data_IF_650477015547
#
_entry.id   IF_650477015547
#
_cell.length_a   1.000
_cell.length_b   1.000
_cell.length_c   1.000
_cell.angle_alpha   90.00
_cell.angle_beta   90.00
_cell.angle_gamma   90.00
#
_symmetry.space_group_name_H-M   'P 1'
#
loop_
_entity.id
_entity.type
_entity.pdbx_description
1 polymer ?
#
# COMPACT_ATOMS: atom_id res chain seq x y z
N UNK A 1 23.03 0.40 0.33
CA UNK A 1 21.44 -0.06 -0.13
C UNK A 1 21.61 -1.49 -0.02
N UNK A 2 20.65 -2.21 0.69
CA UNK A 2 20.40 -3.90 0.97
C UNK A 2 19.24 -4.10 1.04
N UNK A 3 18.95 -4.98 -0.21
CA UNK A 3 17.07 -5.51 -0.09
C UNK A 3 17.33 -6.74 0.26
N UNK A 4 16.11 -7.49 0.57
CA UNK A 4 15.85 -8.55 0.47
C UNK A 4 13.94 -8.95 0.02
N UNK A 5 13.64 -10.04 -0.33
CA UNK A 5 12.30 -10.61 -1.15
C UNK A 5 11.87 -11.20 0.29
N UNK A 6 10.07 -11.32 -0.02
CA UNK A 6 9.83 -12.60 0.97
C UNK A 6 8.25 -12.56 -0.44
N UNK A 7 8.05 -14.08 -0.26
CA UNK A 7 7.04 -14.78 -0.97
C UNK A 7 5.58 -14.43 -0.52
N UNK A 8 4.81 -14.01 -0.78
CA UNK A 8 3.01 -13.46 -0.62
C UNK A 8 1.98 -14.49 -1.62
N UNK A 9 0.97 -14.37 -0.97
CA UNK A 9 -0.28 -14.96 -1.24
C UNK A 9 -0.26 -14.09 -3.23
N UNK A 10 -0.35 -12.99 -2.94
CA UNK A 10 -0.56 -12.15 -4.11
C UNK A 10 0.82 -11.78 -4.65
N UNK A 11 1.66 -12.07 -4.52
CA UNK A 11 3.36 -12.11 -5.60
C UNK A 11 4.56 -12.03 -4.45
N UNK A 12 5.61 -11.59 -5.04
CA UNK A 12 6.82 -11.29 -4.31
C UNK A 12 6.66 -9.75 -3.62
N UNK A 13 6.98 -9.53 -2.46
CA UNK A 13 7.29 -8.02 -1.97
C UNK A 13 9.03 -8.21 -1.85
N UNK A 14 9.22 -7.09 -2.12
CA UNK A 14 10.68 -6.32 -1.95
C UNK A 14 10.57 -5.08 -0.63
N UNK A 15 11.57 -5.56 -0.42
CA UNK A 15 12.04 -4.65 1.09
C UNK A 15 13.58 -4.65 1.31
N UNK A 16 13.97 -2.77 0.71
CA UNK A 16 15.13 -2.10 0.66
C UNK A 16 15.46 -0.89 1.57
N UNK A 17 16.78 -1.44 2.49
CA UNK A 17 17.00 -0.52 3.23
C UNK A 17 18.22 0.08 3.44
N UNK A 18 18.32 1.35 3.97
CA UNK A 18 19.74 1.96 3.48
C UNK A 18 19.59 3.01 4.74
N UNK A 19 20.79 2.71 5.11
CA UNK A 19 21.17 3.44 6.51
C UNK A 19 20.16 3.26 8.06
N UNK A 20 20.04 2.11 8.24
CA UNK A 20 18.96 1.87 9.01
C UNK A 20 17.49 1.94 9.25
N UNK A 21 17.18 2.44 7.97
CA UNK A 21 15.59 2.66 7.70
C UNK A 21 15.38 1.94 6.31
N UNK A 22 13.86 1.40 6.50
CA UNK A 22 13.32 0.93 5.13
C UNK A 22 13.00 2.27 3.93
N UNK A 23 13.54 2.07 3.05
CA UNK A 23 13.35 3.36 1.78
C UNK A 23 12.30 2.41 0.53
N UNK A 24 12.54 1.32 0.65
CA UNK A 24 11.33 0.73 -0.35
C UNK A 24 10.70 -0.55 0.53
N UNK A 25 9.70 -0.15 -0.03
CA UNK A 25 8.55 -1.68 -0.16
C UNK A 25 7.48 -1.60 -1.27
N UNK A 26 7.98 -2.82 -1.85
CA UNK A 26 7.17 -2.71 -3.28
C UNK A 26 7.27 -4.03 -3.92
N UNK A 27 6.13 -4.64 -5.11
CA UNK A 27 6.26 -5.51 -5.98
C UNK A 27 6.85 -6.04 -7.01
N UNK A 28 7.33 -4.81 -7.25
CA UNK A 28 8.61 -4.14 -7.95
C UNK A 28 9.97 -4.71 -7.83
N UNK A 29 10.99 -4.49 -9.23
CA UNK A 29 12.55 -5.38 -8.65
C UNK A 29 13.62 -4.30 -8.29
N UNK A 30 13.94 -5.03 -7.20
CA UNK A 30 15.44 -4.62 -6.50
C UNK A 30 15.30 -2.98 -6.99
N UNK A 31 16.32 -1.50 -6.58
CA UNK A 31 16.72 -0.53 -7.41
C UNK A 31 18.39 -0.96 -7.71
N UNK A 32 18.77 -0.58 -8.66
CA UNK A 32 19.70 -0.80 -9.74
C UNK A 32 20.83 -0.64 -8.43
N UNK A 33 22.27 -1.51 -8.66
CA UNK A 33 23.10 -1.52 -7.81
C UNK A 33 22.74 -1.34 -6.22
N UNK A 34 21.32 -2.39 -5.53
CA UNK A 34 21.42 -2.69 -4.11
C UNK A 34 21.85 -4.14 -4.69
N UNK A 35 22.21 -4.28 -3.06
CA UNK A 35 22.86 -5.92 -3.16
C UNK A 35 21.85 -6.68 -1.98
N UNK A 36 21.62 -7.73 -2.54
CA UNK A 36 20.74 -8.56 -1.88
C UNK A 36 21.76 -9.15 -0.50
N UNK A 37 20.84 -9.05 0.48
CA UNK A 37 21.56 -9.43 1.83
C UNK A 37 20.60 -9.31 2.80
N UNK A 38 20.74 -9.74 3.95
CA UNK A 38 19.43 -9.07 5.17
C UNK A 38 20.39 -8.71 6.61
N UNK A 39 19.77 -7.89 7.47
CA UNK A 39 20.24 -7.25 8.55
C UNK A 39 19.56 -6.71 9.54
N UNK A 40 19.16 -6.82 10.58
CA UNK A 40 18.60 -6.43 11.38
C UNK A 40 16.99 -6.13 11.45
N UNK A 41 17.56 -4.65 10.30
CA UNK A 41 15.90 -3.98 9.67
C UNK A 41 15.54 -4.61 9.03
N UNK A 42 16.35 -5.81 8.03
CA UNK A 42 15.41 -6.46 7.07
C UNK A 42 14.56 -7.51 7.98
N UNK A 43 15.08 -8.27 8.66
CA UNK A 43 14.95 -9.12 9.49
C UNK A 43 13.84 -9.31 10.08
N UNK A 44 13.17 -8.19 11.06
CA UNK A 44 12.27 -7.23 11.89
C UNK A 44 11.31 -6.85 10.91
N UNK A 45 11.66 -6.68 9.43
CA UNK A 45 10.96 -5.92 8.63
C UNK A 45 10.26 -7.48 8.37
N UNK A 46 10.80 -8.60 7.77
CA UNK A 46 10.04 -9.65 7.35
C UNK A 46 9.10 -10.29 8.56
N UNK A 47 9.64 -10.43 9.68
CA UNK A 47 8.75 -10.71 10.78
C UNK A 47 7.53 -10.18 10.55
N UNK A 48 7.63 -8.82 10.83
CA UNK A 48 6.66 -7.89 11.07
C UNK A 48 5.51 -8.16 10.08
N UNK A 49 5.93 -8.21 8.66
CA UNK A 49 4.96 -8.65 7.56
C UNK A 49 4.28 -9.65 7.61
N UNK A 50 5.02 -10.59 8.29
CA UNK A 50 4.31 -12.43 8.39
C UNK A 50 3.71 -12.46 9.09
N UNK A 51 3.30 -11.12 10.30
CA UNK A 51 2.84 -11.28 11.39
C UNK A 51 1.65 -10.46 11.09
N UNK A 52 1.47 -9.35 10.06
CA UNK A 52 0.65 -8.64 9.69
C UNK A 52 -0.10 -9.36 8.55
N UNK A 53 0.46 -10.30 7.54
CA UNK A 53 -0.18 -11.26 6.57
C UNK A 53 -0.85 -12.58 6.89
N UNK A 54 -0.73 -13.28 8.41
CA UNK A 54 -1.05 -13.91 9.18
C UNK A 54 -2.40 -13.52 10.02
N UNK A 55 -2.44 -12.08 9.80
CA UNK A 55 -3.50 -11.40 10.30
C UNK A 55 -3.30 -11.23 12.21
N UNK A 56 -1.96 -11.27 12.97
CA UNK A 56 -1.85 -11.47 13.94
C UNK A 56 -1.18 -9.92 14.52
N UNK A 57 -0.71 -8.85 13.17
CA UNK A 57 -0.36 -7.71 13.55
C UNK A 57 -1.14 -6.82 12.60
N UNK A 58 -2.10 -5.68 13.24
CA UNK A 58 -2.42 -4.51 12.80
C UNK A 58 -2.02 -3.47 12.03
N UNK A 59 -0.35 -2.85 12.59
CA UNK A 59 0.18 -2.15 12.32
C UNK A 59 1.75 -2.13 12.65
N UNK A 60 2.28 -2.06 11.67
CA UNK A 60 3.80 -2.35 11.63
C UNK A 60 4.46 -0.74 12.05
N UNK A 61 5.49 -1.28 12.70
CA UNK A 61 6.48 -0.22 13.70
C UNK A 61 8.02 -0.41 13.47
N UNK A 62 8.01 -0.11 12.03
CA UNK A 62 9.53 0.01 11.22
C UNK A 62 10.07 1.35 10.83
N UNK A 63 11.32 1.48 11.39
CA UNK A 63 12.00 2.48 11.37
C UNK A 63 12.04 2.34 8.97
N UNK A 64 11.45 3.77 8.71
CA UNK A 64 11.64 3.98 7.40
C UNK A 64 11.41 5.66 6.64
N UNK A 65 12.81 5.88 5.51
CA UNK A 65 12.27 6.83 5.17
C UNK A 65 11.70 7.18 3.96
N UNK A 66 10.94 8.36 3.64
CA UNK A 66 10.87 8.57 2.27
C UNK A 66 11.27 10.26 2.01
N UNK A 67 11.14 10.28 0.44
CA UNK A 67 11.30 11.58 0.32
C UNK A 67 10.57 11.63 -1.15
N UNK A 68 9.76 12.94 -1.15
CA UNK A 68 8.51 13.60 -2.29
C UNK A 68 8.69 14.61 -2.46
N UNK A 69 7.91 14.85 -3.07
CA UNK A 69 7.44 16.64 -3.62
C UNK A 69 6.47 17.19 -2.01
N UNK A 70 6.21 18.03 -1.83
CA UNK A 70 5.64 18.31 -0.04
C UNK A 70 4.16 17.86 -0.72
N UNK A 71 3.84 17.90 -1.68
CA UNK A 71 2.40 17.34 -1.66
C UNK A 71 2.49 15.82 -1.38
N UNK A 72 3.38 15.28 -2.50
CA UNK A 72 3.64 13.76 -2.19
C UNK A 72 3.48 13.13 -0.60
N UNK A 73 4.33 13.99 0.17
CA UNK A 73 4.79 13.92 1.47
C UNK A 73 3.18 14.20 2.37
N UNK A 74 2.71 15.27 2.41
CA UNK A 74 1.42 15.19 2.94
C UNK A 74 0.51 14.06 2.47
N UNK A 75 0.40 13.87 1.28
CA UNK A 75 -0.93 12.75 1.06
C UNK A 75 -0.22 11.35 1.68
N UNK A 76 1.33 11.06 1.32
CA UNK A 76 1.81 9.75 2.25
C UNK A 76 1.23 10.10 3.45
N UNK A 77 1.59 11.07 4.67
CA UNK A 77 0.93 11.37 5.98
C UNK A 77 -0.53 11.18 6.27
N UNK A 78 -1.01 11.85 5.15
CA UNK A 78 -2.84 11.27 5.12
C UNK A 78 -3.07 9.71 5.31
N UNK A 79 -2.40 9.07 3.95
CA UNK A 79 -2.76 8.04 3.91
C UNK A 79 -2.55 7.02 5.24
N UNK A 80 -1.32 7.23 6.22
CA UNK A 80 -0.78 6.69 7.32
C UNK A 80 -1.65 6.69 8.40
N UNK A 81 -2.51 7.73 8.71
CA UNK A 81 -3.30 7.72 9.14
C UNK A 81 -4.86 7.20 9.10
N UNK A 82 -4.97 6.22 7.92
CA UNK A 82 -5.98 5.46 7.71
C UNK A 82 -5.96 4.16 8.46
N UNK A 83 -6.60 3.79 9.56
CA UNK A 83 -6.84 2.79 10.29
C UNK A 83 -7.06 1.91 9.53
N UNK A 84 -6.17 0.11 9.93
CA UNK A 84 -6.47 -1.36 9.55
C UNK A 84 -8.10 -1.46 9.47
N UNK A 85 -8.13 -1.98 8.21
CA UNK A 85 -10.02 -2.40 8.14
C UNK A 85 -10.52 -1.29 7.65
N UNK A 86 -10.37 0.08 7.51
CA UNK A 86 -10.76 1.35 7.03
C UNK A 86 -10.28 1.89 5.98
N UNK A 87 -11.05 2.51 5.21
CA UNK A 87 -11.33 2.86 3.52
C UNK A 87 -11.30 4.24 3.46
N UNK A 88 -10.47 5.12 2.99
CA UNK A 88 -11.14 6.77 2.48
C UNK A 88 -11.03 6.62 0.74
N UNK A 89 -11.97 7.58 0.46
CA UNK A 89 -12.14 8.02 -1.13
C UNK A 89 -10.80 8.72 -1.38
N UNK A 90 -10.73 8.99 -2.69
CA UNK A 90 -8.94 10.29 -3.34
C UNK A 90 -9.59 11.29 -2.87
N UNK A 91 -11.03 11.68 -3.13
CA UNK A 91 -11.72 12.89 -2.68
C UNK A 91 -11.86 12.97 -0.78
N UNK A 92 -11.55 12.15 -0.32
CA UNK A 92 -11.44 12.31 1.40
C UNK A 92 -10.55 12.57 2.01
N UNK A 93 -9.09 11.96 1.04
CA UNK A 93 -7.62 12.79 1.27
C UNK A 93 -7.91 13.94 0.51
N UNK A 94 -7.92 14.00 -0.30
CA UNK A 94 -7.75 15.29 -0.98
C UNK A 94 -8.76 16.87 0.09
N UNK A 95 -9.85 16.60 0.77
CA UNK A 95 -10.44 17.58 1.64
C UNK A 95 -9.08 17.78 2.86
N UNK A 96 -8.98 16.13 3.74
CA UNK A 96 -7.86 16.31 4.58
C UNK A 96 -6.95 17.17 4.84
N UNK A 97 -6.35 16.72 3.77
CA UNK A 97 -5.04 17.47 2.94
C UNK A 97 -4.91 19.40 2.57
N UNK A 98 -6.17 20.07 2.56
CA UNK A 98 -6.59 21.37 2.22
C UNK A 98 -6.79 21.44 0.83
N UNK A 99 -6.93 20.42 -0.27
CA UNK A 99 -6.80 20.59 -1.68
C UNK A 99 -8.13 19.38 -2.15
N UNK A 100 -9.48 19.97 -2.11
CA UNK A 100 -11.05 19.25 -2.14
C UNK A 100 -10.79 18.86 -3.31
N UNK A 101 -10.53 19.96 -4.47
CA UNK A 101 -10.35 19.81 -6.16
C UNK A 101 -8.77 18.90 -6.34
N UNK A 102 -8.07 18.35 -5.42
CA UNK A 102 -7.08 17.46 -5.99
C UNK A 102 -7.29 15.99 -5.98
N UNK A 103 -8.40 15.49 -6.17
CA UNK A 103 -8.19 13.80 -5.97
C UNK A 103 -7.56 12.83 -6.91
N UNK A 104 -7.70 13.23 -8.41
CA UNK A 104 -6.38 12.92 -9.34
C UNK A 104 -4.73 12.73 -8.42
N UNK A 105 -4.22 14.32 -8.10
CA UNK A 105 -3.14 14.63 -7.80
C UNK A 105 -2.86 13.70 -6.39
N UNK A 106 -3.77 13.25 -5.22
CA UNK A 106 -3.68 12.36 -4.86
C UNK A 106 -3.80 10.97 -5.08
N UNK A 107 -4.63 10.48 -6.15
CA UNK A 107 -4.37 9.21 -6.84
C UNK A 107 -3.01 8.66 -7.29
N UNK A 108 -2.64 9.78 -8.19
CA UNK A 108 -0.92 10.02 -8.31
C UNK A 108 0.05 9.69 -7.38
N UNK A 109 0.19 10.82 -6.44
CA UNK A 109 0.78 10.37 -5.26
C UNK A 109 0.79 9.36 -4.47
N UNK A 110 -0.27 8.60 -4.49
CA UNK A 110 -0.68 7.15 -3.85
C UNK A 110 0.48 6.13 -4.90
N UNK A 111 -0.03 6.09 -5.94
CA UNK A 111 0.67 5.11 -7.30
C UNK A 111 2.12 5.15 -7.31
N UNK A 112 2.72 6.54 -6.29
CA UNK A 112 4.00 6.61 -6.47
C UNK A 112 4.67 6.15 -5.09
N UNK A 113 4.05 5.76 -4.24
CA UNK A 113 4.13 5.63 -2.82
C UNK A 113 5.39 4.23 -2.72
N UNK A 114 6.34 4.70 -2.04
CA UNK A 114 7.66 3.99 -1.92
C UNK A 114 7.73 2.71 -1.03
N UNK A 115 6.76 2.85 -0.09
CA UNK A 115 6.41 2.33 1.13
C UNK A 115 5.07 1.38 1.19
N UNK A 116 4.78 0.11 0.56
CA UNK A 116 3.91 -0.21 0.34
C UNK A 116 3.21 -0.91 1.45
N UNK A 117 2.24 -0.91 2.38
CA UNK A 117 2.14 -1.17 3.51
C UNK A 117 2.27 -0.48 4.81
N UNK A 118 3.36 0.26 5.05
CA UNK A 118 4.08 1.07 5.98
C UNK A 118 2.99 1.97 5.60
N UNK A 119 3.04 2.80 4.31
CA UNK A 119 1.77 3.73 4.16
C UNK A 119 0.75 3.20 3.30
N UNK A 120 -0.68 3.12 3.76
CA UNK A 120 -0.87 2.01 3.49
C UNK A 120 -2.52 2.64 2.60
N UNK A 121 -1.52 2.80 1.09
CA UNK A 121 -2.50 3.22 -0.42
C UNK A 121 -3.13 2.53 -1.27
N UNK A 122 -3.27 1.10 -0.19
CA UNK A 122 -4.61 0.33 -1.03
C UNK A 122 -5.60 0.60 0.08
N UNK A 123 -6.15 1.37 1.20
CA UNK A 123 -7.18 1.68 1.89
C UNK A 123 -7.37 2.60 1.33
N UNK A 124 -7.30 3.28 -0.20
CA UNK A 124 -7.70 4.06 -0.71
C UNK A 124 -8.46 3.69 -2.16
N UNK A 125 -9.85 4.00 -1.93
CA UNK A 125 -10.50 3.69 -2.89
C UNK A 125 -11.40 4.60 -4.02
N UNK A 126 -11.58 4.36 -4.64
CA UNK A 126 -12.71 5.38 -5.82
C UNK A 126 -14.27 5.43 -4.82
N UNK A 127 -15.28 6.77 -5.22
CA UNK A 127 -16.31 6.86 -5.11
C UNK A 127 -17.20 5.51 -5.25
N UNK A 128 -17.93 4.98 -4.58
CA UNK A 128 -18.98 3.80 -4.69
C UNK A 128 -18.47 2.63 -4.34
N UNK A 129 -17.05 2.61 -3.80
CA UNK A 129 -16.22 1.38 -3.14
C UNK A 129 -15.50 0.84 -4.57
N UNK A 130 -15.05 1.40 -5.55
CA UNK A 130 -15.01 0.71 -6.66
C UNK A 130 -12.94 1.29 -6.01
N UNK A 131 -12.31 -0.35 -6.68
CA UNK A 131 -10.79 -0.47 -6.27
C UNK A 131 -10.26 0.82 -6.44
N UNK A 132 -10.07 1.01 -8.09
CA UNK A 132 -9.15 2.07 -8.53
C UNK A 132 -8.05 1.60 -9.13
N UNK A 133 -7.02 2.07 -8.90
CA UNK A 133 -5.80 1.51 -9.69
C UNK A 133 -4.90 1.12 -8.12
N UNK A 134 -3.59 0.56 -8.51
CA UNK A 134 -3.02 0.54 -7.80
C UNK A 134 -1.84 -0.18 -8.05
N UNK A 135 -0.57 0.24 -7.87
CA UNK A 135 0.96 0.27 -7.92
C UNK A 135 1.55 -1.25 -8.03
N UNK A 136 1.11 -1.93 -7.43
CA UNK A 136 1.50 -3.43 -7.43
C UNK A 136 0.89 -4.21 -8.27
N UNK A 137 -0.57 -3.89 -8.80
CA UNK A 137 -1.44 -4.86 -9.36
C UNK A 137 -2.91 -4.43 -8.21
N UNK A 138 -4.15 -4.45 -9.16
CA UNK A 138 -5.33 -4.76 -8.20
C UNK A 138 -5.54 -6.15 -7.42
N UNK A 139 -4.71 -7.36 -7.93
CA UNK A 139 -4.84 -8.45 -6.84
C UNK A 139 -4.02 -8.05 -5.69
N UNK A 140 -3.22 -7.39 -5.40
CA UNK A 140 -2.41 -6.69 -4.05
C UNK A 140 -3.35 -6.02 -3.26
N UNK A 141 -4.43 -5.13 -4.29
CA UNK A 141 -5.13 -3.95 -3.36
C UNK A 141 -6.42 -5.27 -2.66
N UNK A 142 -7.03 -6.15 -3.51
CA UNK A 142 -7.98 -7.19 -3.57
C UNK A 142 -7.31 -7.99 -2.28
N UNK A 143 -5.84 -8.94 -2.02
CA UNK A 143 -5.90 -9.18 -1.10
C UNK A 143 -5.62 -8.74 0.24
N UNK A 144 -4.93 -7.31 0.16
CA UNK A 144 -4.69 -6.90 1.19
C UNK A 144 -6.08 -6.30 1.90
N UNK A 145 -7.02 -5.95 1.26
CA UNK A 145 -8.47 -5.27 1.60
C UNK A 145 -9.36 -6.50 2.41
N UNK A 146 -9.19 -7.35 1.76
CA UNK A 146 -10.01 -8.52 2.57
C UNK A 146 -8.73 -9.00 3.35
N UNK A 147 -7.48 -9.39 3.46
CA UNK A 147 -7.39 -9.48 4.55
C UNK A 147 -7.54 -8.94 5.69
N UNK A 148 -7.75 -7.39 5.62
CA UNK A 148 -8.22 -6.10 6.52
C UNK A 148 -9.35 -6.59 6.85
N UNK A 149 -10.45 -7.50 6.34
CA UNK A 149 -11.63 -7.80 6.40
C UNK A 149 -12.45 -6.58 5.91
N UNK A 150 -12.31 -6.10 4.71
CA UNK A 150 -13.20 -5.32 3.69
C UNK A 150 -13.39 -6.27 2.52
N UNK A 151 -14.34 -6.99 2.72
CA UNK A 151 -14.78 -7.68 1.34
C UNK A 151 -15.58 -6.66 0.95
N UNK A 152 -14.85 -5.84 -0.49
CA UNK A 152 -15.60 -5.09 -1.09
C UNK A 152 -16.30 -6.11 -2.41
N UNK A 153 -15.75 -6.90 -2.71
CA UNK A 153 -16.61 -7.79 -3.72
C UNK A 153 -18.30 -7.97 -3.25
N UNK A 154 -18.76 -8.29 -1.91
CA UNK A 154 -20.11 -8.66 -1.30
C UNK A 154 -21.22 -7.61 -2.15
N UNK A 155 -20.46 -6.56 -2.08
CA UNK A 155 -21.70 -5.31 -2.57
C UNK A 155 -21.62 -5.27 -4.20
N UNK A 156 -20.21 -5.95 -4.98
CA UNK A 156 -19.83 -5.79 -6.44
C UNK A 156 -20.90 -7.39 -6.79
N UNK A 157 -20.81 -8.12 -6.01
CA UNK A 157 -21.86 -9.54 -6.62
C UNK A 157 -23.08 -9.37 -6.68
N UNK A 158 -23.63 -8.17 -6.07
CA UNK A 158 -25.40 -8.01 -5.95
C UNK A 158 -25.44 -6.97 -6.95
N UNK A 159 -24.63 -6.22 -7.39
CA UNK A 159 -24.59 -5.66 -9.28
C UNK A 159 -24.88 -5.75 -10.06
N UNK A 160 -26.09 -6.65 -10.47
CA UNK A 160 -26.05 -7.60 -12.20
C UNK A 160 -25.54 -6.93 -13.63
N UNK A 161 -24.86 -5.72 -13.00
CA UNK A 161 -24.47 -5.21 -14.54
C UNK A 161 -23.16 -5.15 -14.40
N UNK A 162 -22.48 -6.37 -13.48
CA UNK A 162 -20.93 -6.30 -13.68
C UNK A 162 -20.74 -7.61 -14.08
N UNK A 163 -21.97 -8.19 -14.17
CA UNK A 163 -21.11 -9.68 -14.79
C UNK A 163 -21.62 -9.99 -16.36
N UNK A 164 -21.96 -9.12 -17.42
CA UNK A 164 -21.58 -8.68 -19.08
C UNK A 164 -20.45 -7.88 -19.17
N UNK A 165 -19.33 -7.54 -18.40
CA UNK A 165 -18.02 -7.08 -18.80
C UNK A 165 -16.88 -7.50 -19.02
N UNK A 166 -16.81 -8.74 -18.39
CA UNK A 166 -15.98 -10.18 -18.49
C UNK A 166 -16.16 -10.77 -19.43
N UNK A 167 -16.55 -11.32 -20.02
CA UNK A 167 -17.10 -12.21 -20.57
C UNK A 167 -16.69 -12.29 -22.24
#
# INVERSE_FOLDING_TARGET
MTYTTMDTQAGQLMLCEEQGRLVAVSAAQPPEGAGCGSNAVLDEACRQFESYFEGKLRRLDLPFACHGTPFQERVWEALRQIPYGETRTYGEIARQIGHPRAARAVGLAAHRNPLMLITPCHRVICVRGKLGGFAAGIRWKQWLLQLEGRDLFADVLTDKNVRDRWT
#
